data_IF_889895634728
#
_entry.id   IF_889895634728
#
_cell.length_a   1.000
_cell.length_b   1.000
_cell.length_c   1.000
_cell.angle_alpha   90.00
_cell.angle_beta   90.00
_cell.angle_gamma   90.00
#
_symmetry.space_group_name_H-M   'P 1'
#
loop_
_entity.id
_entity.type
_entity.pdbx_description
1 polymer ?
#
# COMPACT_ATOMS: atom_id res chain seq x y z
N UNK A 1 17.90 18.74 5.70
CA UNK A 1 18.44 18.52 4.79
C UNK A 1 18.89 16.71 5.24
N UNK A 2 18.73 16.09 4.64
CA UNK A 2 18.99 14.42 4.90
C UNK A 2 20.81 14.12 4.91
N UNK A 3 21.59 14.14 5.70
CA UNK A 3 22.54 13.90 5.52
C UNK A 3 22.80 12.10 5.30
N UNK A 4 23.80 12.25 4.27
CA UNK A 4 24.22 10.95 4.00
C UNK A 4 23.25 10.12 2.61
N UNK A 5 22.19 11.38 2.72
CA UNK A 5 21.23 10.69 1.09
C UNK A 5 21.68 11.62 0.17
N UNK A 6 21.51 10.88 -1.03
CA UNK A 6 21.61 11.55 -2.27
C UNK A 6 20.75 13.09 -2.61
N UNK A 7 19.69 12.51 -2.26
CA UNK A 7 18.31 12.89 -2.47
C UNK A 7 17.31 13.43 -1.22
N UNK A 8 16.96 14.31 -1.17
CA UNK A 8 15.83 15.10 -0.11
C UNK A 8 14.85 14.48 -0.01
N UNK A 9 14.14 14.21 -0.89
CA UNK A 9 12.57 14.03 -1.70
C UNK A 9 12.76 12.89 -2.77
N UNK A 10 12.00 12.51 -2.52
CA UNK A 10 12.14 10.60 -3.21
C UNK A 10 10.85 10.21 -3.35
N UNK A 11 10.48 9.44 -4.81
CA UNK A 11 8.87 9.00 -4.85
C UNK A 11 9.32 6.87 -4.99
N UNK A 12 9.10 6.58 -3.96
CA UNK A 12 9.08 5.19 -4.00
C UNK A 12 7.89 4.63 -4.96
N UNK A 13 8.52 3.32 -6.27
CA UNK A 13 7.32 2.63 -6.41
C UNK A 13 7.03 1.02 -6.14
N UNK A 14 6.14 0.65 -5.60
CA UNK A 14 6.15 -0.43 -4.78
C UNK A 14 5.08 -1.45 -5.61
N UNK A 15 5.58 -2.27 -6.20
CA UNK A 15 4.54 -4.02 -6.91
C UNK A 15 4.13 -4.35 -5.31
N UNK A 16 2.18 -4.22 -6.04
CA UNK A 16 1.91 -4.90 -4.62
C UNK A 16 2.30 -6.42 -3.86
N UNK A 17 2.90 -7.16 -4.96
CA UNK A 17 3.70 -7.94 -4.69
C UNK A 17 4.40 -8.09 -3.82
N UNK A 18 5.14 -7.07 -3.60
CA UNK A 18 6.19 -6.68 -2.69
C UNK A 18 5.99 -6.89 -1.35
N UNK A 19 4.67 -6.56 -0.98
CA UNK A 19 3.54 -7.07 0.43
C UNK A 19 3.46 -8.41 0.71
N UNK A 20 3.62 -9.19 -0.39
CA UNK A 20 2.91 -10.70 -0.52
C UNK A 20 3.95 -11.64 0.43
N UNK A 21 5.20 -11.87 0.49
CA UNK A 21 6.49 -12.45 1.17
C UNK A 21 6.18 -13.56 -0.19
N UNK A 22 6.62 -14.42 0.79
CA UNK A 22 6.96 -15.93 -0.13
C UNK A 22 5.83 -16.50 -0.62
N UNK A 23 4.63 -16.49 -0.52
CA UNK A 23 3.28 -16.91 -1.06
C UNK A 23 2.97 -16.46 -2.02
N UNK A 24 3.11 -15.08 -2.73
CA UNK A 24 3.19 -14.73 -3.51
C UNK A 24 1.74 -13.90 -3.41
N UNK A 25 0.74 -14.01 -2.98
CA UNK A 25 -0.36 -13.05 -2.87
C UNK A 25 -0.78 -13.07 -1.24
N UNK A 26 -1.79 -11.80 -1.38
CA UNK A 26 -2.44 -11.08 0.10
C UNK A 26 -1.01 -10.25 0.66
N UNK A 27 -1.71 -10.27 1.96
CA UNK A 27 -0.71 -8.87 2.71
C UNK A 27 0.14 -9.91 4.05
N UNK A 28 1.34 -9.82 3.85
CA UNK A 28 2.34 -10.61 4.66
C UNK A 28 2.85 -9.52 5.89
N UNK A 29 1.97 -9.88 6.83
CA UNK A 29 2.04 -8.47 7.96
C UNK A 29 3.70 -8.24 8.43
N UNK A 30 4.30 -9.52 8.33
CA UNK A 30 5.86 -9.74 8.78
C UNK A 30 6.61 -8.73 7.99
N UNK A 31 6.57 -8.94 6.38
CA UNK A 31 6.78 -8.34 5.32
C UNK A 31 6.13 -6.91 5.00
N UNK A 32 5.32 -6.31 5.27
CA UNK A 32 5.02 -5.19 5.43
C UNK A 32 5.69 -4.12 6.89
N UNK A 33 5.62 -5.05 8.10
CA UNK A 33 6.59 -4.28 9.08
C UNK A 33 7.65 -4.09 8.62
N UNK A 34 8.77 -5.05 8.02
CA UNK A 34 9.84 -5.09 8.13
C UNK A 34 10.22 -4.03 6.95
N UNK A 35 9.34 -3.64 5.75
CA UNK A 35 9.02 -2.64 4.72
C UNK A 35 9.11 -1.40 5.40
N UNK A 36 8.10 -1.50 6.56
CA UNK A 36 8.05 0.05 7.13
C UNK A 36 9.04 0.29 7.67
N UNK A 37 9.68 -0.53 9.12
CA UNK A 37 11.21 -0.18 9.67
C UNK A 37 12.25 0.37 8.63
N UNK A 38 12.45 -0.28 7.27
CA UNK A 38 13.47 0.14 6.68
C UNK A 38 12.79 1.74 6.44
N UNK A 39 11.51 2.07 5.39
CA UNK A 39 11.28 3.34 5.27
C UNK A 39 11.15 4.26 6.47
N UNK A 40 10.86 3.75 7.77
CA UNK A 40 10.77 4.53 8.96
C UNK A 40 12.16 5.23 9.23
N UNK A 41 13.67 4.46 8.91
CA UNK A 41 14.79 4.84 9.07
C UNK A 41 14.81 6.02 8.08
N UNK A 42 14.55 5.99 6.59
CA UNK A 42 15.09 7.36 6.32
C UNK A 42 14.51 8.29 5.76
N UNK A 43 12.83 8.07 6.67
CA UNK A 43 12.07 8.97 6.69
C UNK A 43 12.81 10.15 8.29
N UNK A 44 12.77 9.17 9.18
CA UNK A 44 13.73 9.83 10.01
C UNK A 44 15.22 10.60 10.20
N UNK A 45 15.71 9.93 8.94
CA UNK A 45 16.44 11.09 8.47
C UNK A 45 16.45 12.01 8.13
N UNK A 46 15.29 12.68 7.61
CA UNK A 46 14.74 14.10 6.91
C UNK A 46 14.76 13.39 5.39
N UNK A 47 14.40 12.33 4.95
CA UNK A 47 14.23 12.33 3.13
C UNK A 47 12.69 12.64 3.75
N UNK A 48 12.32 13.29 2.86
CA UNK A 48 10.44 13.19 2.18
C UNK A 48 10.17 12.19 1.09
N UNK A 49 9.27 11.19 1.92
CA UNK A 49 9.28 10.18 1.12
C UNK A 49 7.43 10.05 0.47
N UNK A 50 7.50 9.65 -0.67
CA UNK A 50 5.84 9.21 -1.51
C UNK A 50 6.00 8.32 -1.69
N UNK A 51 4.96 7.29 -1.37
CA UNK A 51 5.29 5.70 -2.02
C UNK A 51 3.96 5.00 -2.35
N UNK A 52 3.91 5.09 -4.07
CA UNK A 52 3.03 4.32 -4.49
C UNK A 52 3.07 2.94 -4.67
N UNK A 53 2.10 2.16 -4.27
CA UNK A 53 1.75 0.96 -4.27
C UNK A 53 0.58 -0.10 -5.36
N UNK A 54 0.75 -0.80 -6.20
CA UNK A 54 -0.19 -1.86 -6.76
C UNK A 54 -0.51 -2.16 -6.08
N UNK A 55 -1.64 -3.08 -6.72
CA UNK A 55 -2.47 -3.96 -5.84
C UNK A 55 -2.36 -5.57 -6.53
N UNK A 56 -1.47 -5.81 -7.70
CA UNK A 56 -1.22 -6.90 -7.72
C UNK A 56 -1.55 -8.53 -6.93
N UNK A 57 -0.94 -8.09 -5.39
CA UNK A 57 -1.07 -9.33 -4.57
C UNK A 57 -2.87 -9.70 -4.15
N UNK A 58 -2.95 -9.20 -4.62
CA UNK A 58 -4.94 -9.27 -3.92
C UNK A 58 -5.30 -9.63 -5.21
N UNK A 59 -5.03 -9.01 -6.23
CA UNK A 59 -5.88 -9.64 -7.58
C UNK A 59 -4.52 -11.48 -8.01
N UNK A 60 -3.61 -11.48 -7.14
CA UNK A 60 -3.32 -12.81 -7.47
C UNK A 60 -3.78 -13.65 -6.25
N UNK A 61 -4.65 -13.54 -5.56
CA UNK A 61 -5.30 -14.44 -4.63
C UNK A 61 -6.73 -14.54 -4.83
N UNK A 62 -7.28 -13.61 -5.66
CA UNK A 62 -8.69 -13.52 -6.39
C UNK A 62 -8.50 -14.43 -7.92
N UNK A 63 -7.55 -15.06 -8.58
CA UNK A 63 -7.37 -15.40 -9.67
C UNK A 63 -8.30 -16.58 -10.44
N UNK A 64 -8.46 -17.54 -9.28
CA UNK A 64 -9.85 -18.62 -10.10
C UNK A 64 -11.08 -17.45 -9.84
N UNK A 65 -11.31 -16.79 -8.92
CA UNK A 65 -12.71 -15.71 -8.47
C UNK A 65 -12.63 -14.60 -9.75
N UNK A 66 -11.39 -14.38 -10.75
CA UNK A 66 -11.79 -13.14 -11.20
C UNK A 66 -11.68 -13.67 -12.81
N UNK A 67 -11.96 -14.60 -12.74
CA UNK A 67 -11.67 -15.64 -14.00
C UNK A 67 -12.98 -14.96 -14.48
N UNK A 68 -13.21 -14.35 -16.20
CA UNK A 68 -14.53 -14.23 -16.17
C UNK A 68 -15.30 -13.23 -16.04
N UNK A 69 -14.95 -11.92 -15.01
CA UNK A 69 -15.15 -10.79 -14.15
C UNK A 69 -15.51 -9.79 -15.07
N UNK A 70 -16.61 -8.74 -15.42
CA UNK A 70 -16.60 -7.96 -16.14
C UNK A 70 -15.92 -6.97 -15.63
N UNK A 71 -14.76 -6.42 -17.01
CA UNK A 71 -13.77 -5.73 -16.89
C UNK A 71 -13.62 -4.16 -15.74
N UNK A 72 -15.18 -3.62 -15.72
CA UNK A 72 -15.27 -2.72 -15.04
C UNK A 72 -15.44 -3.08 -13.72
N UNK A 73 -15.95 -4.18 -13.57
CA UNK A 73 -15.65 -4.66 -11.80
C UNK A 73 -14.58 -4.90 -11.35
N UNK A 74 -13.40 -5.42 -12.24
CA UNK A 74 -11.98 -6.33 -12.06
C UNK A 74 -11.10 -4.92 -11.82
N UNK A 75 -11.73 -3.96 -12.65
CA UNK A 75 -10.93 -2.30 -13.00
C UNK A 75 -10.96 -1.80 -11.69
N UNK A 76 -11.99 -1.78 -10.83
CA UNK A 76 -12.72 -1.07 -9.73
C UNK A 76 -12.19 -2.40 -8.66
N UNK A 77 -12.08 -3.08 -8.43
CA UNK A 77 -11.32 -4.07 -7.65
C UNK A 77 -10.14 -3.87 -7.34
N UNK A 78 -9.51 -3.58 -8.47
CA UNK A 78 -8.11 -3.02 -8.48
C UNK A 78 -7.39 -1.72 -7.92
N UNK A 79 -8.75 -0.77 -8.13
CA UNK A 79 -8.27 0.78 -7.24
C UNK A 79 -8.30 0.19 -5.77
N UNK A 80 -9.56 -0.76 -5.12
CA UNK A 80 -9.80 -0.86 -4.04
C UNK A 80 -8.45 -1.62 -3.23
N UNK A 81 -7.91 -2.99 -4.33
CA UNK A 81 -6.76 -3.38 -3.62
C UNK A 81 -5.64 -2.76 -3.64
N UNK A 82 -5.34 -1.56 -4.17
CA UNK A 82 -4.08 -0.31 -4.34
C UNK A 82 -4.19 0.66 -2.90
N UNK A 83 -5.68 0.65 -2.15
CA UNK A 83 -5.89 1.42 -1.25
C UNK A 83 -5.92 0.12 -0.14
N UNK A 84 -6.27 -0.85 -0.26
CA UNK A 84 -6.34 -2.07 0.94
C UNK A 84 -4.78 -1.64 1.19
N UNK A 85 -4.21 -1.92 -0.07
CA UNK A 85 -2.38 -2.16 0.10
C UNK A 85 -1.85 -0.68 1.05
N UNK A 86 -2.44 0.09 0.73
CA UNK A 86 -2.27 1.67 0.98
C UNK A 86 -1.98 1.40 2.55
N UNK A 87 -3.48 1.57 2.91
CA UNK A 87 -3.67 1.13 4.13
C UNK A 87 -3.49 0.58 5.06
N UNK A 88 -2.89 -0.51 4.50
CA UNK A 88 -1.89 -1.59 5.64
C UNK A 88 -0.34 -1.63 5.88
N UNK A 89 0.08 -0.39 4.52
CA UNK A 89 1.03 0.51 5.20
C UNK A 89 1.48 1.54 5.65
N UNK A 90 0.36 2.34 5.99
CA UNK A 90 -0.14 3.44 6.64
C UNK A 90 -0.06 3.12 8.02
N UNK A 91 -0.75 2.03 8.81
CA UNK A 91 -0.61 1.01 9.49
C UNK A 91 0.66 0.88 10.34
N UNK A 92 1.03 -0.06 9.52
CA UNK A 92 2.31 -0.02 10.15
C UNK A 92 3.99 0.95 9.84
N UNK A 93 3.11 1.91 8.97
CA UNK A 93 4.50 3.62 9.37
C UNK A 93 3.66 4.38 11.10
N UNK A 94 2.56 4.00 11.08
CA UNK A 94 2.41 4.37 12.40
C UNK A 94 2.42 3.46 13.55
N UNK A 95 2.83 2.33 13.50
CA UNK A 95 3.43 1.86 14.27
C UNK A 95 5.03 1.88 14.67
N UNK A 96 5.72 2.07 13.59
CA UNK A 96 6.70 2.43 13.83
C UNK A 96 7.16 4.33 13.94
N UNK A 97 6.39 5.21 14.19
CA UNK A 97 6.01 6.04 14.77
C UNK A 97 6.34 7.14 13.50
N UNK A 98 5.69 6.70 12.65
CA UNK A 98 5.97 7.63 11.39
C UNK A 98 4.42 8.03 10.34
N UNK A 99 3.96 9.51 10.55
CA UNK A 99 2.54 9.84 10.40
C UNK A 99 3.13 9.45 8.54
N UNK A 100 1.69 9.42 8.42
CA UNK A 100 1.32 8.96 6.59
C UNK A 100 0.11 9.84 6.28
N UNK A 101 -0.31 10.15 5.21
CA UNK A 101 -1.47 10.41 4.74
C UNK A 101 -1.83 9.31 3.88
N UNK A 102 -2.72 8.76 3.60
CA UNK A 102 -3.45 8.04 1.90
C UNK A 102 -4.18 8.38 1.28
N UNK A 103 -3.70 8.75 0.15
CA UNK A 103 -4.08 8.95 -1.36
C UNK A 103 -4.68 8.30 -1.98
N UNK A 104 -6.00 8.53 -2.67
CA UNK A 104 -6.42 7.23 -3.57
C UNK A 104 -7.38 8.11 -5.09
N UNK A 105 -7.57 7.70 -6.00
CA UNK A 105 -8.40 8.00 -7.03
C UNK A 105 -9.75 7.83 -6.79
N UNK A 106 -10.06 6.76 -5.38
CA UNK A 106 -11.16 6.39 -4.77
C UNK A 106 -11.79 7.85 -3.34
N UNK A 107 -12.83 8.42 -3.27
CA UNK A 107 -13.16 8.94 -2.35
C UNK A 107 -13.07 7.79 -1.03
N UNK A 108 -12.20 8.22 0.05
CA UNK A 108 -12.07 7.60 0.86
C UNK A 108 -13.04 7.73 2.23
N UNK A 109 -13.62 8.82 1.58
CA UNK A 109 -15.05 9.09 2.57
C UNK A 109 -16.13 8.36 2.27
N UNK A 110 -15.86 7.86 1.49
CA UNK A 110 -17.43 6.98 0.44
C UNK A 110 -17.44 5.74 1.04
N UNK A 111 -15.85 5.11 1.03
CA UNK A 111 -15.55 3.71 1.34
C UNK A 111 -16.13 3.42 2.94
N UNK A 112 -15.41 4.76 3.26
CA UNK A 112 -15.65 4.65 5.06
C UNK A 112 -17.07 4.48 5.20
N UNK A 113 -18.06 5.24 4.08
CA UNK A 113 -19.71 5.44 4.64
C UNK A 113 -19.86 4.05 4.61
N UNK A 114 -19.82 3.39 3.18
CA UNK A 114 -20.43 1.89 2.64
C UNK A 114 -19.86 0.98 3.86
N UNK A 115 -19.00 0.88 4.53
CA UNK A 115 -18.76 0.64 5.58
C UNK A 115 -19.34 0.08 6.58
N UNK A 116 -19.51 1.19 7.31
CA UNK A 116 -20.60 2.20 8.36
C UNK A 116 -22.06 1.21 7.88
N UNK A 117 -22.58 1.25 6.69
CA UNK A 117 -23.79 1.00 6.13
C UNK A 117 -24.27 -0.50 6.54
N UNK A 118 -23.22 -0.97 6.35
CA UNK A 118 -22.74 -2.36 6.66
C UNK A 118 -23.45 -3.35 7.95
#
# INVERSE_FOLDING_TARGET
>A
MSEGYRYDRVLLKLSGEALAGDVGYGIDPKVVDDLADQIADIVRDGVQLAVVVGGGNIFRGLAGSAEGMDRAQADYIGMLATVMNALALQDAFERHGIFSRVQSAINMQEVSQWILQM
#
